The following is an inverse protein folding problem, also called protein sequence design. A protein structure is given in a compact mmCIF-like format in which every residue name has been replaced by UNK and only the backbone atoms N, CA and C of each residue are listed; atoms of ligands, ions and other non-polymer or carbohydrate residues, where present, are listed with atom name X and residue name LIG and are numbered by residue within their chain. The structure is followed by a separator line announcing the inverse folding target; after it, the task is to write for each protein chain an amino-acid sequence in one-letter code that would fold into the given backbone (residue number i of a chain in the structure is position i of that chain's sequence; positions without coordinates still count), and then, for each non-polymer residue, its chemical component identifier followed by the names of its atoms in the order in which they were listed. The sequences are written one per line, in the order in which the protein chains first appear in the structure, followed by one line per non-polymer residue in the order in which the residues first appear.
data_IF_753237260194
#
_entry.id   IF_753237260194
#
_cell.length_a   1.000
_cell.length_b   1.000
_cell.length_c   1.000
_cell.angle_alpha   90.00
_cell.angle_beta   90.00
_cell.angle_gamma   90.00
#
_symmetry.space_group_name_H-M   'P 1'
#
loop_
_entity.id
_entity.type
_entity.pdbx_description
1 polymer ?
#
# COMPACT_ATOMS: atom_id res chain seq x y z
N UNK A 1 3.72 17.19 18.70
CA UNK A 1 2.47 16.98 16.83
C UNK A 1 2.21 15.86 16.14
N UNK A 2 3.38 15.18 16.26
CA UNK A 2 3.51 13.59 15.64
C UNK A 2 2.80 12.80 15.99
N UNK A 3 2.14 12.59 16.81
CA UNK A 3 0.96 11.57 17.53
C UNK A 3 -0.67 12.13 16.59
N UNK A 4 -0.51 13.37 16.57
CA UNK A 4 -1.94 13.12 15.61
C UNK A 4 -1.55 13.40 14.20
N UNK A 5 -0.57 13.24 13.67
CA UNK A 5 0.29 12.41 12.40
C UNK A 5 0.34 11.13 12.08
N UNK A 6 0.11 10.39 13.25
CA UNK A 6 0.72 9.25 13.08
C UNK A 6 -1.09 8.92 13.36
N UNK A 7 -2.29 9.14 14.18
CA UNK A 7 -3.48 8.80 14.21
C UNK A 7 -3.92 8.63 12.84
N UNK A 8 -3.75 9.99 11.83
CA UNK A 8 -4.09 10.22 10.56
C UNK A 8 -3.77 9.28 9.66
N UNK A 9 -2.74 8.89 10.00
CA UNK A 9 -2.14 7.38 8.97
C UNK A 9 -3.01 6.08 9.53
N UNK A 10 -3.32 5.64 10.39
CA UNK A 10 -4.06 4.59 10.84
C UNK A 10 -5.47 4.57 10.42
N UNK A 11 -5.78 6.02 10.85
CA UNK A 11 -6.85 5.87 10.29
C UNK A 11 -7.11 5.96 8.30
N UNK A 12 -5.87 6.45 7.97
CA UNK A 12 -5.34 6.56 6.41
C UNK A 12 -5.91 4.57 5.73
N UNK A 13 -4.85 4.25 6.72
CA UNK A 13 -4.79 2.61 6.97
C UNK A 13 -5.97 1.84 6.91
N UNK A 14 -6.95 1.93 7.77
CA UNK A 14 -7.98 1.51 7.83
C UNK A 14 -8.78 1.88 6.63
N UNK A 15 -8.83 3.35 6.68
CA UNK A 15 -9.98 3.25 5.02
C UNK A 15 -9.07 2.64 4.00
N UNK A 16 -8.25 2.40 3.80
CA UNK A 16 -7.72 1.65 2.43
C UNK A 16 -8.12 0.57 2.39
N UNK A 17 -8.51 -0.19 3.61
CA UNK A 17 -8.74 -1.82 3.83
C UNK A 17 -10.34 -1.62 3.24
N UNK A 18 -11.07 -0.54 3.64
CA UNK A 18 -12.34 -0.40 3.17
C UNK A 18 -12.38 -0.12 1.57
N UNK A 19 -11.58 0.35 1.16
CA UNK A 19 -11.65 0.95 -0.30
C UNK A 19 -11.32 -0.64 -1.24
N UNK A 20 -10.51 -1.35 -0.56
CA UNK A 20 -9.87 -2.93 -1.03
C UNK A 20 -11.16 -3.78 -1.15
N UNK A 21 -11.73 -3.63 -0.26
CA UNK A 21 -13.17 -4.49 0.16
C UNK A 21 -14.26 -4.23 -1.11
N UNK A 22 -14.48 -2.50 -1.43
CA UNK A 22 -15.56 -2.48 -2.18
C UNK A 22 -14.55 -2.19 -3.47
N UNK A 23 -13.55 -1.74 -3.53
CA UNK A 23 -12.86 -1.84 -4.96
C UNK A 23 -11.35 -2.76 -5.30
N UNK A 24 -11.62 -4.38 -4.71
CA UNK A 24 -10.59 -4.91 -5.03
C UNK A 24 -9.16 -4.77 -6.46
N UNK A 25 -9.95 -4.58 -7.57
CA UNK A 25 -8.81 -4.37 -8.59
C UNK A 25 -8.34 -2.85 -8.59
N UNK A 26 -8.74 -2.34 -7.95
CA UNK A 26 -8.26 -0.29 -7.79
C UNK A 26 -6.87 -0.87 -6.91
N UNK A 27 -5.88 -0.76 -8.35
CA UNK A 27 -4.31 -1.16 -8.30
C UNK A 27 -3.38 0.33 -7.07
N UNK A 28 -3.88 1.57 -7.37
CA UNK A 28 -3.52 2.49 -6.60
C UNK A 28 -3.82 2.12 -5.43
N UNK A 29 -5.10 1.99 -4.97
CA UNK A 29 -4.92 1.18 -3.11
C UNK A 29 -3.90 1.13 -2.63
N UNK A 30 -3.57 -0.26 -3.23
CA UNK A 30 -2.65 -0.98 -2.98
C UNK A 30 -0.66 -0.11 -2.55
N UNK A 31 -0.27 0.56 -3.19
CA UNK A 31 0.69 1.66 -3.72
C UNK A 31 0.29 2.52 -2.27
N UNK A 32 -0.26 3.09 -2.32
CA UNK A 32 -0.88 3.96 -1.14
C UNK A 32 -0.96 3.60 0.46
N UNK A 33 -1.63 2.55 0.47
CA UNK A 33 -1.47 1.51 1.77
C UNK A 33 -0.24 1.35 2.31
N UNK A 34 0.58 0.53 1.07
CA UNK A 34 2.00 0.18 1.59
C UNK A 34 2.74 1.32 2.07
N UNK A 35 2.92 2.42 1.03
CA UNK A 35 3.36 3.68 1.67
C UNK A 35 3.20 4.11 2.83
N UNK A 36 1.77 4.17 3.32
CA UNK A 36 1.44 4.71 5.00
C UNK A 36 1.81 3.65 5.50
N UNK A 37 1.36 2.30 5.52
CA UNK A 37 2.35 1.61 6.51
C UNK A 37 3.68 1.71 6.83
N UNK A 38 4.27 1.90 5.77
CA UNK A 38 5.75 2.53 5.37
C UNK A 38 5.84 3.80 6.79
N UNK A 39 5.07 4.62 6.76
CA UNK A 39 5.19 5.61 7.08
C UNK A 39 4.84 5.83 8.37
N UNK A 40 3.98 4.72 9.22
CA UNK A 40 3.85 3.77 10.10
C UNK A 40 4.68 2.68 10.76
N UNK A 41 5.99 3.02 10.39
CA UNK A 41 6.91 1.78 10.87
C UNK A 41 6.65 0.39 10.94
N UNK A 42 5.63 0.06 9.87
CA UNK A 42 5.06 -1.49 10.11
C UNK A 42 5.45 -1.83 8.94
N UNK A 43 6.67 -2.29 8.33
CA UNK A 43 7.11 -3.22 7.43
C UNK A 43 6.25 -4.18 6.75
N UNK A 44 6.20 -5.05 7.48
CA UNK A 44 5.61 -6.11 7.30
C UNK A 44 3.99 -6.10 6.68
N UNK A 45 3.62 -5.09 7.17
CA UNK A 45 1.84 -4.54 6.84
C UNK A 45 1.78 -3.92 5.39
N UNK A 46 2.99 -3.13 5.08
CA UNK A 46 3.41 -2.08 4.03
C UNK A 46 4.12 -3.54 2.81
N UNK A 47 4.68 -4.49 2.77
CA UNK A 47 5.11 -5.31 2.58
C UNK A 47 4.02 -6.76 1.65
N UNK A 48 2.70 -6.90 2.67
CA UNK A 48 1.58 -7.49 2.62
C UNK A 48 0.66 -6.90 1.45
N UNK A 49 0.53 -5.70 1.48
CA UNK A 49 0.00 -4.30 0.89
C UNK A 49 0.38 -4.67 -0.70
N UNK A 50 1.90 -4.19 -0.53
CA UNK A 50 2.54 -4.20 -1.74
C UNK A 50 2.66 -5.28 -2.83
N UNK A 51 2.45 -6.41 -1.60
CA UNK A 51 2.98 -7.83 -2.70
C UNK A 51 1.36 -8.18 -3.15
N UNK A 52 0.26 -7.74 -2.82
CA UNK A 52 -0.88 -8.14 -3.18
C UNK A 52 -1.32 -7.14 -4.21
N UNK A 53 -0.59 -5.68 -4.42
CA UNK A 53 -0.90 -4.82 -5.50
C UNK A 53 -0.26 -5.37 -6.69
N UNK A 54 1.27 -5.69 -6.59
CA UNK A 54 1.76 -6.80 -7.54
C UNK A 54 0.88 -7.70 -8.65
N UNK A 55 0.20 -8.41 -7.54
CA UNK A 55 -0.51 -9.29 -8.67
C UNK A 55 -1.55 -9.29 -8.81
N UNK A 56 -2.32 -7.38 -8.17
CA UNK A 56 -3.86 -7.03 -9.15
C UNK A 56 -3.04 -6.18 -10.18
N UNK A 57 -2.24 -5.77 -10.02
CA UNK A 57 -1.42 -4.73 -10.73
C UNK A 57 -1.17 -5.73 -12.29
N UNK A 58 -0.88 -6.67 -12.06
CA UNK A 58 -0.05 -7.76 -12.99
C UNK A 58 -1.79 -8.50 -13.67
N UNK A 59 -2.68 -8.95 -12.83
CA UNK A 59 -4.04 -9.37 -13.83
C UNK A 59 -4.93 -7.98 -14.59
N UNK A 60 -4.49 -6.46 -14.19
CA UNK A 60 -5.17 -5.03 -14.76
C UNK A 60 -4.00 -4.99 -15.79
N UNK A 61 -3.09 -5.42 -15.87
CA UNK A 61 -2.06 -4.86 -17.19
C UNK A 61 -1.32 -3.84 -16.93
N UNK A 62 -1.62 -2.98 -15.36
CA UNK A 62 -0.71 -2.00 -15.46
C UNK A 62 0.41 -2.24 -15.10
N UNK A 63 1.22 -2.14 -16.42
CA UNK A 63 2.80 -2.22 -16.03
C UNK A 63 3.57 -1.06 -14.98
N UNK A 64 2.86 0.20 -15.22
CA UNK A 64 3.15 1.55 -14.79
C UNK A 64 3.17 1.15 -12.76
N UNK A 65 1.69 0.93 -12.76
CA UNK A 65 1.92 1.29 -11.08
C UNK A 65 2.13 -0.33 -10.41
N UNK A 66 2.48 -1.30 -11.66
CA UNK A 66 3.41 -2.73 -11.22
C UNK A 66 5.11 -2.24 -11.32
N UNK A 67 5.47 -1.28 -11.56
CA UNK A 67 6.85 -1.30 -11.51
C UNK A 67 6.94 -0.15 -10.31
N UNK A 68 6.08 0.39 -9.76
CA UNK A 68 5.80 1.61 -8.85
C UNK A 68 5.87 0.52 -7.32
N UNK A 69 5.09 -0.47 -7.08
CA UNK A 69 4.79 -1.42 -6.21
C UNK A 69 6.16 -2.50 -6.18
N UNK A 70 6.94 -2.71 -7.05
CA UNK A 70 8.25 -3.46 -6.85
C UNK A 70 9.23 -2.34 -6.75
N UNK A 71 9.33 -1.00 -6.81
CA UNK A 71 10.68 -0.03 -5.80
C UNK A 71 9.86 -0.17 -4.80
N UNK A 72 8.88 0.07 -4.41
CA UNK A 72 8.35 0.32 -3.08
C UNK A 72 8.89 -0.72 -2.31
N UNK A 73 8.83 -2.37 -2.42
CA UNK A 73 8.85 -3.67 -2.10
C UNK A 73 10.73 -3.95 -1.90
N UNK A 74 11.22 -3.20 -2.82
CA UNK A 74 12.58 -3.21 -2.80
C UNK A 74 13.39 -2.17 -1.86
N UNK A 75 12.51 -1.28 -1.58
CA UNK A 75 12.94 -0.16 -0.42
C UNK A 75 12.22 -0.86 1.09
N UNK A 76 11.49 -1.62 1.47
CA UNK A 76 11.62 -2.16 2.77
C UNK A 76 12.30 -3.34 2.41
N UNK A 77 12.98 -3.76 1.50
CA UNK A 77 14.14 -4.89 1.89
C UNK A 77 15.38 -4.90 2.00
N UNK A 78 16.02 -3.09 2.18
CA UNK A 78 16.84 -2.44 2.31
C UNK A 78 17.34 -1.91 4.23
#
# INVERSE_FOLDING_TARGET
MELRSLDRLEDALAAYGDVENRFPDYVPTYLMAGQVATALDRPEVARKWLEKGVDVARRAGDSKTLSELQDALDTLSK
#
